data_IF_725152802521
#
_entry.id   IF_725152802521
#
_cell.length_a   1.000
_cell.length_b   1.000
_cell.length_c   1.000
_cell.angle_alpha   90.00
_cell.angle_beta   90.00
_cell.angle_gamma   90.00
#
_symmetry.space_group_name_H-M   'P 1'
#
loop_
_entity.id
_entity.type
_entity.pdbx_description
1 polymer ?
#
# COMPACT_ATOMS: atom_id res chain seq x y z
N UNK A 1 -7.75 4.87 -27.09
CA UNK A 1 -7.08 4.74 -28.48
C UNK A 1 -5.24 4.86 -28.76
N UNK A 2 -4.56 5.53 -27.80
CA UNK A 2 -2.90 5.79 -27.93
C UNK A 2 -2.75 4.61 -27.10
N UNK A 3 -3.01 4.01 -25.89
CA UNK A 3 -2.96 3.06 -25.25
C UNK A 3 -2.79 1.67 -26.32
N UNK A 4 -3.89 1.63 -27.12
CA UNK A 4 -4.29 0.64 -27.74
C UNK A 4 -2.83 0.53 -29.19
N UNK A 5 -2.83 2.01 -29.43
CA UNK A 5 -1.46 1.95 -30.72
C UNK A 5 -0.37 1.57 -29.93
N UNK A 6 0.11 1.94 -29.00
CA UNK A 6 1.00 1.35 -28.39
C UNK A 6 1.38 0.58 -26.98
N UNK A 7 0.75 0.09 -26.97
CA UNK A 7 0.69 -0.85 -25.92
C UNK A 7 0.50 -2.52 -26.18
N UNK A 8 -0.53 -2.04 -26.88
CA UNK A 8 -1.21 -3.57 -27.27
C UNK A 8 -0.54 -3.91 -28.85
N UNK A 9 -0.89 -5.34 -29.44
CA UNK A 9 -0.77 -5.59 -30.98
C UNK A 9 -1.88 -5.16 -31.74
N UNK A 10 -2.97 -4.52 -31.26
CA UNK A 10 -4.12 -4.45 -32.32
C UNK A 10 -3.13 -3.21 -33.27
N UNK A 11 -4.03 -3.89 -34.56
CA UNK A 11 -3.31 -2.98 -35.44
C UNK A 11 -3.84 -1.62 -36.08
N UNK A 12 -3.19 -0.83 -36.46
CA UNK A 12 -3.00 0.39 -35.93
C UNK A 12 -4.72 1.14 -36.78
N UNK A 13 -5.09 0.71 -38.03
CA UNK A 13 -6.31 0.50 -38.69
C UNK A 13 -7.36 0.48 -37.78
N UNK A 14 -7.07 -0.75 -36.91
CA UNK A 14 -8.46 -1.24 -36.00
C UNK A 14 -8.92 -0.45 -34.89
N UNK A 15 -7.32 -0.08 -34.40
CA UNK A 15 -7.90 0.87 -33.01
C UNK A 15 -8.03 1.99 -33.58
N UNK A 16 -7.98 3.12 -34.66
CA UNK A 16 -8.58 4.16 -35.32
C UNK A 16 -9.46 3.99 -35.30
N UNK A 17 -10.25 3.15 -36.20
CA UNK A 17 -11.59 3.34 -36.41
C UNK A 17 -12.85 2.53 -35.70
N UNK A 18 -12.35 2.03 -34.79
CA UNK A 18 -12.94 1.75 -33.41
C UNK A 18 -13.72 2.74 -32.61
N UNK A 19 -12.13 3.56 -32.20
CA UNK A 19 -12.44 5.10 -31.43
C UNK A 19 -13.36 6.10 -31.90
N UNK A 20 -13.14 5.93 -33.40
CA UNK A 20 -13.84 7.39 -33.96
C UNK A 20 -15.65 6.58 -34.05
N UNK A 21 -15.42 5.13 -34.27
CA UNK A 21 -16.68 4.63 -34.04
C UNK A 21 -17.22 5.08 -33.00
N UNK A 22 -16.86 4.83 -31.66
CA UNK A 22 -16.65 4.72 -30.16
C UNK A 22 -17.53 6.46 -29.78
N UNK A 23 -16.37 7.29 -30.64
CA UNK A 23 -17.19 8.87 -30.52
C UNK A 23 -18.01 9.36 -31.30
N UNK A 24 -18.24 8.49 -32.36
CA UNK A 24 -19.70 8.68 -33.01
C UNK A 24 -20.83 8.55 -32.34
N UNK A 25 -20.82 6.81 -31.64
CA UNK A 25 -21.94 6.34 -30.99
C UNK A 25 -22.18 7.23 -29.34
N UNK A 26 -21.09 7.48 -28.89
CA UNK A 26 -20.88 8.92 -27.93
C UNK A 26 -21.81 9.90 -27.94
N UNK A 27 -21.87 10.54 -29.45
CA UNK A 27 -23.04 11.23 -29.65
C UNK A 27 -21.83 13.06 -29.25
N UNK A 28 -20.70 12.30 -29.59
CA UNK A 28 -19.68 13.22 -29.35
C UNK A 28 -19.37 14.51 -30.45
N UNK A 29 -20.39 14.11 -31.60
CA UNK A 29 -20.49 14.67 -32.99
C UNK A 29 -19.13 15.30 -33.39
N UNK A 30 -18.41 16.72 -33.26
CA UNK A 30 -17.22 16.44 -34.13
C UNK A 30 -16.19 15.89 -33.45
N UNK A 31 -16.26 15.58 -32.42
CA UNK A 31 -15.02 14.67 -31.61
C UNK A 31 -14.68 13.62 -32.69
N UNK A 32 -15.48 12.80 -33.24
CA UNK A 32 -14.85 11.78 -34.25
C UNK A 32 -13.64 12.40 -35.38
N UNK A 33 -13.70 13.40 -36.09
CA UNK A 33 -12.82 13.79 -36.77
C UNK A 33 -10.84 14.29 -35.90
N UNK A 34 -11.91 14.77 -34.64
CA UNK A 34 -10.44 15.21 -33.95
C UNK A 34 -9.82 14.21 -33.70
N UNK A 35 -10.49 12.81 -32.48
CA UNK A 35 -9.98 11.62 -32.39
C UNK A 35 -9.03 11.02 -33.41
N UNK A 36 -9.92 10.74 -34.73
CA UNK A 36 -9.16 10.20 -36.06
C UNK A 36 -7.70 10.99 -35.99
N UNK A 37 -7.51 12.50 -36.16
CA UNK A 37 -6.22 13.31 -36.58
C UNK A 37 -5.73 12.92 -35.57
N UNK A 38 -5.81 12.70 -34.37
CA UNK A 38 -4.93 12.71 -33.46
C UNK A 38 -4.39 11.06 -33.32
N UNK A 39 -4.87 10.13 -33.32
CA UNK A 39 -4.63 8.99 -33.21
C UNK A 39 -4.21 8.16 -34.58
N UNK A 40 -4.46 8.97 -36.00
CA UNK A 40 -3.39 8.70 -37.06
C UNK A 40 -2.09 9.44 -36.47
N UNK A 41 -1.88 10.93 -36.03
CA UNK A 41 -0.44 10.97 -35.73
C UNK A 41 0.25 10.47 -34.38
N UNK A 42 -0.54 9.85 -33.20
CA UNK A 42 0.13 9.17 -32.57
C UNK A 42 0.40 7.28 -33.37
N UNK A 43 -0.28 7.44 -34.28
CA UNK A 43 0.11 5.81 -35.01
C UNK A 43 1.66 5.94 -36.08
N UNK A 44 2.47 7.17 -36.04
CA UNK A 44 2.93 7.19 -37.52
C UNK A 44 4.32 6.30 -36.78
N UNK A 45 4.50 6.22 -35.13
CA UNK A 45 5.71 6.20 -34.12
C UNK A 45 5.16 4.91 -33.43
N UNK A 46 5.87 4.04 -32.88
CA UNK A 46 6.31 3.39 -32.11
C UNK A 46 6.19 4.25 -30.90
N UNK A 47 6.51 3.31 -29.28
CA UNK A 47 6.12 3.72 -28.31
C UNK A 47 7.85 3.93 -28.11
N UNK A 48 8.82 3.51 -28.11
CA UNK A 48 10.29 4.03 -28.34
C UNK A 48 10.72 5.07 -29.10
N UNK A 49 10.33 5.35 -30.06
CA UNK A 49 10.55 6.24 -30.78
C UNK A 49 9.55 7.88 -30.44
N UNK A 50 8.57 7.92 -29.93
CA UNK A 50 8.10 8.42 -28.89
C UNK A 50 8.29 9.36 -27.82
N UNK A 51 9.34 8.33 -26.86
CA UNK A 51 9.99 8.31 -25.75
C UNK A 51 11.34 8.79 -26.45
N UNK A 52 12.10 8.75 -27.07
CA UNK A 52 13.10 9.28 -27.72
C UNK A 52 12.81 10.48 -28.22
N UNK A 53 11.77 11.25 -28.96
CA UNK A 53 11.35 12.56 -28.86
C UNK A 53 11.20 13.44 -27.88
N UNK A 54 10.34 12.56 -27.12
CA UNK A 54 10.27 13.49 -25.87
C UNK A 54 11.05 13.64 -24.92
N UNK A 55 12.05 12.98 -25.74
CA UNK A 55 13.42 12.60 -24.44
C UNK A 55 14.63 13.88 -24.61
N UNK A 56 14.27 14.20 -26.51
CA UNK A 56 15.56 14.85 -27.31
C UNK A 56 16.26 15.98 -26.32
N UNK A 57 15.24 17.32 -26.11
CA UNK A 57 16.00 18.08 -25.11
C UNK A 57 15.82 18.25 -23.55
N UNK A 58 15.53 16.79 -22.94
CA UNK A 58 15.95 16.86 -21.34
C UNK A 58 17.29 16.25 -21.00
N UNK A 59 17.72 17.01 -20.31
CA UNK A 59 19.42 16.46 -20.12
C UNK A 59 19.51 15.86 -18.51
N UNK A 60 18.45 16.06 -17.56
CA UNK A 60 18.17 15.67 -16.35
C UNK A 60 18.01 14.17 -16.31
N UNK A 61 19.03 13.49 -15.70
CA UNK A 61 18.74 11.76 -15.79
C UNK A 61 17.39 11.55 -15.25
N UNK A 62 16.68 11.68 -13.90
CA UNK A 62 15.47 11.78 -13.89
C UNK A 62 14.12 11.83 -14.40
N UNK A 63 14.37 13.27 -14.91
CA UNK A 63 13.08 13.85 -15.73
C UNK A 63 13.23 12.78 -17.03
N UNK A 64 14.51 12.12 -17.54
CA UNK A 64 14.69 11.37 -18.64
C UNK A 64 13.68 9.78 -18.31
N UNK A 65 14.03 9.26 -17.18
CA UNK A 65 13.71 7.99 -16.35
C UNK A 65 11.86 8.43 -16.59
N UNK A 66 11.55 9.26 -15.91
CA UNK A 66 10.07 9.55 -15.81
C UNK A 66 9.76 9.62 -16.97
N UNK A 67 9.84 10.45 -17.95
CA UNK A 67 9.31 10.13 -19.24
C UNK A 67 9.21 8.97 -19.58
N UNK A 68 10.20 8.20 -19.85
CA UNK A 68 10.19 6.59 -20.23
C UNK A 68 9.57 5.38 -19.92
N UNK A 69 8.97 5.88 -18.24
CA UNK A 69 8.17 5.46 -17.38
C UNK A 69 6.90 5.82 -17.31
N UNK A 70 6.22 7.05 -17.75
CA UNK A 70 5.16 7.69 -18.03
C UNK A 70 4.82 7.70 -16.63
N UNK A 71 6.04 8.22 -15.44
CA UNK A 71 5.85 9.10 -14.24
C UNK A 71 5.87 10.58 -14.14
N UNK A 72 5.20 11.40 -13.43
CA UNK A 72 5.30 12.55 -13.32
C UNK A 72 6.81 12.68 -12.18
N UNK A 73 7.00 13.54 -13.35
CA UNK A 73 8.93 14.04 -12.43
C UNK A 73 9.07 13.96 -11.08
N UNK A 74 7.67 14.62 -10.61
CA UNK A 74 7.96 15.05 -8.87
C UNK A 74 8.19 13.53 -8.15
N UNK A 75 6.80 12.59 -8.86
CA UNK A 75 7.07 10.95 -8.41
C UNK A 75 8.89 10.62 -8.61
N UNK A 76 8.81 10.46 -9.40
CA UNK A 76 10.29 10.18 -9.94
C UNK A 76 11.25 10.12 -8.72
N UNK A 77 11.60 11.75 -8.65
CA UNK A 77 12.30 12.32 -7.71
C UNK A 77 12.02 12.06 -6.26
N UNK A 78 10.78 12.00 -5.65
CA UNK A 78 10.34 11.58 -4.67
C UNK A 78 10.92 10.20 -4.01
N UNK A 79 11.31 8.73 -5.40
CA UNK A 79 10.89 7.54 -5.18
C UNK A 79 12.90 7.89 -5.11
N UNK A 80 13.73 8.67 -5.74
CA UNK A 80 15.15 8.10 -6.09
C UNK A 80 15.46 9.21 -4.13
N UNK A 81 14.60 10.18 -3.92
CA UNK A 81 14.85 10.51 -2.77
C UNK A 81 14.43 9.64 -1.77
N UNK A 82 13.93 9.14 -2.07
CA UNK A 82 13.41 8.20 -0.55
C UNK A 82 14.08 6.54 -0.90
N UNK A 83 14.82 6.14 -2.08
CA UNK A 83 15.97 5.62 -1.97
C UNK A 83 17.33 5.81 -1.38
N UNK A 84 17.37 6.94 -1.34
CA UNK A 84 18.32 7.49 -1.17
C UNK A 84 20.39 7.48 -1.94
N UNK A 85 20.77 6.59 -0.72
CA UNK A 85 22.07 6.02 -1.66
C UNK A 85 21.83 4.56 -2.73
N UNK A 86 20.88 3.73 -2.48
CA UNK A 86 20.44 3.18 -3.64
C UNK A 86 19.65 4.06 -4.56
N UNK A 87 19.26 5.09 -4.86
CA UNK A 87 19.02 5.65 -5.96
C UNK A 87 19.41 5.33 -7.60
N UNK A 88 20.74 4.64 -7.47
CA UNK A 88 20.73 3.94 -8.93
C UNK A 88 19.86 2.91 -9.22
N UNK A 89 19.07 2.60 -8.50
CA UNK A 89 17.15 1.29 -8.68
C UNK A 89 16.58 2.10 -9.10
N UNK A 90 16.25 3.37 -8.92
CA UNK A 90 15.52 4.24 -9.95
C UNK A 90 14.65 3.50 -10.95
N UNK A 91 15.56 2.74 -12.16
CA UNK A 91 15.35 2.28 -13.13
C UNK A 91 14.30 1.06 -12.81
N UNK A 92 14.66 0.34 -12.09
CA UNK A 92 13.64 -0.82 -12.05
C UNK A 92 12.60 -0.67 -10.69
N UNK A 93 12.69 0.23 -10.00
CA UNK A 93 11.62 0.92 -9.36
C UNK A 93 10.57 1.24 -10.50
N UNK A 94 10.86 2.10 -11.39
CA UNK A 94 9.74 2.30 -11.81
C UNK A 94 8.99 1.80 -12.95
N UNK A 95 10.07 0.75 -13.57
CA UNK A 95 9.90 -0.42 -14.12
C UNK A 95 8.95 -1.37 -13.77
N UNK A 96 9.15 -1.75 -11.91
CA UNK A 96 7.98 -2.74 -11.55
C UNK A 96 6.89 -1.84 -10.92
N UNK A 97 6.76 -0.57 -10.87
CA UNK A 97 5.65 0.17 -10.74
C UNK A 97 4.43 0.23 -12.56
N UNK A 98 4.96 0.12 -13.87
CA UNK A 98 4.26 -0.52 -14.86
C UNK A 98 4.33 -2.01 -15.07
N UNK A 99 5.08 -2.94 -14.24
CA UNK A 99 5.13 -4.32 -14.43
C UNK A 99 2.89 -4.86 -13.86
N UNK A 100 2.70 -5.58 -14.58
CA UNK A 100 1.58 -6.34 -13.82
C UNK A 100 1.75 -6.57 -12.73
N UNK A 101 1.14 -6.21 -11.54
CA UNK A 101 1.28 -7.09 -10.66
C UNK A 101 0.38 -8.15 -10.13
N UNK A 102 1.55 -9.41 -9.65
CA UNK A 102 0.94 -10.70 -9.09
C UNK A 102 -0.47 -10.18 -8.24
N UNK A 103 -1.47 -11.31 -8.31
CA UNK A 103 -2.70 -11.16 -7.47
C UNK A 103 -2.30 -11.60 -6.08
N UNK A 104 -1.86 -10.80 -4.97
CA UNK A 104 -1.79 -11.51 -3.60
C UNK A 104 -3.02 -12.07 -2.47
N UNK A 105 -2.92 -13.21 -2.30
CA UNK A 105 -4.30 -13.21 -1.29
C UNK A 105 -3.44 -13.53 -0.10
N UNK A 106 -4.25 -13.62 1.10
CA UNK A 106 -3.75 -13.47 3.04
C UNK A 106 -4.56 -15.00 3.00
N UNK A 107 -4.11 -16.05 3.42
CA UNK A 107 -4.49 -17.03 4.16
C UNK A 107 -4.88 -16.65 5.83
N UNK A 108 -6.61 -16.59 5.58
CA UNK A 108 -7.26 -15.96 7.16
C UNK A 108 -6.35 -17.23 8.75
N UNK A 109 -5.18 -16.45 9.56
CA UNK A 109 -5.12 -16.75 10.68
C UNK A 109 -6.15 -18.09 11.45
N UNK A 110 -5.26 -18.85 11.67
CA UNK A 110 -5.93 -20.20 12.45
C UNK A 110 -7.20 -20.52 11.62
N UNK A 111 -7.63 -20.31 10.40
CA UNK A 111 -8.57 -20.84 9.62
C UNK A 111 -7.96 -21.63 8.48
N UNK A 112 -6.89 -21.27 7.78
CA UNK A 112 -6.16 -22.05 6.50
C UNK A 112 -4.53 -21.52 6.79
N UNK A 113 -3.65 -22.41 6.06
CA UNK A 113 -2.28 -22.10 5.83
C UNK A 113 -2.07 -21.45 4.47
N UNK A 114 -1.04 -20.57 4.79
CA UNK A 114 -0.51 -20.67 3.32
C UNK A 114 -0.36 -21.96 2.65
N UNK A 115 0.69 -22.84 2.84
CA UNK A 115 0.26 -23.93 1.79
C UNK A 115 -1.17 -24.45 1.36
N UNK A 116 -1.74 -24.50 2.72
CA UNK A 116 -3.35 -25.52 1.83
C UNK A 116 -3.90 -24.60 0.93
N UNK A 117 -3.92 -22.98 1.04
CA UNK A 117 -4.45 -22.34 0.03
C UNK A 117 -3.59 -22.09 -1.03
N UNK A 118 -2.66 -22.22 -1.37
CA UNK A 118 -1.17 -22.27 -2.57
C UNK A 118 -1.92 -23.51 -2.96
N UNK A 119 -2.01 -24.91 -2.27
CA UNK A 119 -2.82 -25.99 -3.17
C UNK A 119 -3.70 -26.02 -3.87
N UNK A 120 -5.09 -25.20 -2.83
CA UNK A 120 -6.20 -25.16 -3.52
C UNK A 120 -6.47 -23.84 -4.70
N UNK A 121 -5.53 -23.14 -4.81
CA UNK A 121 -5.73 -21.93 -5.56
C UNK A 121 -5.08 -22.34 -7.07
N UNK A 122 -3.68 -23.21 -6.47
CA UNK A 122 -3.22 -22.89 -7.65
C UNK A 122 -1.66 -22.29 -7.82
N UNK A 123 -1.69 -21.13 -6.47
CA UNK A 123 -0.89 -20.19 -6.58
C UNK A 123 0.44 -20.68 -5.75
N UNK A 124 1.47 -19.64 -5.42
CA UNK A 124 2.69 -19.50 -4.90
C UNK A 124 3.46 -19.47 -3.49
N UNK A 125 3.36 -19.58 -2.32
CA UNK A 125 3.06 -19.22 -0.87
C UNK A 125 4.55 -17.69 -1.17
N UNK A 126 3.65 -16.87 -0.47
CA UNK A 126 4.53 -15.44 -0.61
C UNK A 126 6.01 -16.07 0.29
N UNK A 127 7.10 -14.74 0.45
CA UNK A 127 8.06 -15.02 1.16
C UNK A 127 8.44 -14.22 2.22
N UNK A 128 7.57 -12.99 2.51
CA UNK A 128 7.57 -12.27 3.59
C UNK A 128 6.48 -12.03 4.66
N UNK A 129 5.50 -12.67 4.36
CA UNK A 129 4.43 -12.90 5.24
C UNK A 129 3.91 -14.40 5.19
N UNK A 130 3.78 -14.73 6.39
CA UNK A 130 4.10 -16.58 6.58
C UNK A 130 2.04 -16.88 6.11
N UNK A 131 1.07 -15.84 5.79
CA UNK A 131 -0.25 -16.14 5.37
C UNK A 131 -0.24 -15.51 3.70
N UNK A 132 1.09 -15.15 3.42
CA UNK A 132 0.99 -15.35 1.62
C UNK A 132 0.76 -16.18 0.33
N UNK A 133 -0.09 -15.67 -0.35
CA UNK A 133 -0.14 -16.40 -1.65
C UNK A 133 0.02 -15.96 -3.02
N UNK A 134 0.59 -15.99 -4.03
CA UNK A 134 0.86 -15.53 -4.99
C UNK A 134 0.40 -16.03 -6.06
N UNK A 135 -1.18 -15.53 -6.96
CA UNK A 135 -1.43 -15.72 -8.37
C UNK A 135 -0.88 -15.63 -9.38
N UNK A 136 -0.63 -16.14 -10.15
CA UNK A 136 -0.36 -15.77 -11.46
C UNK A 136 -1.30 -15.40 -12.55
N UNK A 137 -2.52 -15.80 -12.10
CA UNK A 137 -3.54 -15.75 -13.04
C UNK A 137 -4.75 -15.98 -12.75
N UNK A 138 -5.76 -15.55 -12.64
CA UNK A 138 -7.52 -15.85 -12.49
C UNK A 138 -7.92 -14.98 -11.73
N UNK A 139 -9.17 -14.93 -11.50
CA UNK A 139 -10.12 -14.02 -10.68
C UNK A 139 -10.42 -14.46 -9.49
N UNK A 140 -9.75 -13.95 -8.42
CA UNK A 140 -10.07 -14.37 -6.83
C UNK A 140 -11.43 -14.10 -6.65
N UNK A 141 -11.99 -13.63 -6.82
CA UNK A 141 -13.64 -13.18 -6.41
C UNK A 141 -14.53 -14.46 -6.97
N UNK A 142 -13.78 -15.19 -7.96
CA UNK A 142 -14.76 -16.79 -7.98
C UNK A 142 -13.72 -17.97 -7.18
N UNK A 143 -13.14 -17.88 -6.52
CA UNK A 143 -12.19 -18.90 -6.28
C UNK A 143 -13.05 -18.96 -4.04
N UNK A 144 -13.15 -19.92 -4.29
CA UNK A 144 -14.00 -20.73 -2.93
C UNK A 144 -13.43 -20.31 -1.75
N UNK A 145 -11.81 -20.51 -1.20
CA UNK A 145 -11.50 -19.72 -0.36
C UNK A 145 -11.63 -18.37 -0.02
N UNK A 146 -11.65 -17.64 -1.16
CA UNK A 146 -12.07 -16.38 -1.02
C UNK A 146 -13.93 -16.24 -0.46
N UNK A 147 -14.66 -16.67 -1.16
CA UNK A 147 -16.07 -16.76 -0.84
C UNK A 147 -16.47 -17.42 0.32
N UNK A 148 -15.49 -18.59 0.99
CA UNK A 148 -16.00 -18.32 2.54
C UNK A 148 -15.07 -17.88 3.03
N UNK A 149 -14.50 -16.99 2.75
CA UNK A 149 -13.40 -16.15 3.99
C UNK A 149 -12.48 -16.45 4.72
N UNK A 150 -12.03 -17.92 4.04
CA UNK A 150 -11.00 -18.27 4.49
C UNK A 150 -9.58 -17.36 4.16
N UNK A 151 -9.57 -16.68 2.80
CA UNK A 151 -8.35 -16.14 2.44
C UNK A 151 -9.27 -14.55 2.14
N UNK A 152 -8.63 -13.69 2.31
CA UNK A 152 -8.82 -11.95 1.41
C UNK A 152 -7.77 -11.75 0.37
N UNK A 153 -8.29 -11.06 -0.49
CA UNK A 153 -7.24 -10.62 -1.93
C UNK A 153 -6.55 -9.09 -0.76
N UNK A 154 -5.31 -9.44 -0.82
CA UNK A 154 -4.52 -8.60 0.48
C UNK A 154 -2.77 -8.02 -0.45
N UNK A 155 -2.75 -7.26 -0.46
CA UNK A 155 -0.92 -7.01 -0.96
C UNK A 155 -0.03 -7.57 0.57
N UNK A 156 0.62 -8.54 0.24
CA UNK A 156 2.00 -9.13 1.27
C UNK A 156 2.73 -8.31 1.57
N UNK A 157 2.88 -6.58 1.66
CA UNK A 157 3.27 -6.19 2.10
C UNK A 157 2.49 -5.14 3.27
N UNK A 158 1.31 -5.00 2.99
CA UNK A 158 0.03 -4.98 3.55
C UNK A 158 -0.24 -5.81 5.20
N UNK A 159 -0.22 -7.36 4.83
CA UNK A 159 -0.08 -8.20 5.03
C UNK A 159 1.32 -8.26 6.74
N UNK A 160 2.19 -7.87 6.28
CA UNK A 160 3.48 -7.83 6.79
C UNK A 160 3.32 -6.94 8.09
N UNK A 161 2.24 -5.70 7.54
CA UNK A 161 2.25 -4.14 8.87
C UNK A 161 1.79 -4.93 9.31
N UNK A 162 0.20 -5.83 9.34
CA UNK A 162 -0.61 -6.48 10.57
C UNK A 162 0.65 -7.50 11.19
N UNK A 163 0.89 -8.13 10.55
CA UNK A 163 2.38 -9.36 11.30
C UNK A 163 3.12 -8.67 12.03
N UNK A 164 3.77 -7.81 11.52
CA UNK A 164 4.47 -6.78 12.07
C UNK A 164 4.16 -6.01 13.47
N UNK A 165 2.81 -5.36 13.95
CA UNK A 165 2.07 -5.18 14.66
C UNK A 165 2.19 -6.29 15.69
N UNK A 166 2.04 -7.47 15.08
CA UNK A 166 1.43 -8.50 16.11
C UNK A 166 2.75 -8.92 17.21
N UNK A 167 3.51 -9.02 16.60
CA UNK A 167 5.05 -9.77 16.94
C UNK A 167 5.48 -8.35 17.75
N UNK A 168 5.23 -6.70 17.39
CA UNK A 168 6.21 -5.79 17.67
C UNK A 168 6.21 -6.14 19.66
N UNK A 169 7.19 -5.64 20.48
CA UNK A 169 7.60 -6.18 21.67
C UNK A 169 7.02 -4.90 22.42
N UNK A 170 6.16 -5.28 23.79
CA UNK A 170 5.78 -4.24 24.73
C UNK A 170 6.53 -4.50 26.06
N UNK A 171 6.35 -4.05 26.69
CA UNK A 171 6.71 -3.98 27.85
C UNK A 171 5.23 -3.80 29.10
N UNK A 172 6.01 -4.86 29.78
CA UNK A 172 4.25 -5.44 30.87
C UNK A 172 3.63 -6.29 29.66
N UNK A 173 2.37 -7.19 30.72
CA UNK A 173 2.21 -7.80 29.77
C UNK A 173 0.93 -7.58 28.59
N UNK A 174 0.42 -7.96 27.67
CA UNK A 174 -0.62 -8.17 26.89
C UNK A 174 -1.79 -7.91 27.46
N UNK A 175 -2.44 -7.10 27.40
CA UNK A 175 -3.69 -7.23 27.79
C UNK A 175 -5.15 -7.50 26.73
N UNK A 176 -4.32 -7.66 25.38
CA UNK A 176 -5.13 -8.21 24.34
C UNK A 176 -6.27 -6.66 24.26
N UNK A 177 -6.17 -5.61 24.49
CA UNK A 177 -6.46 -4.22 24.27
C UNK A 177 -5.74 -3.39 22.62
N UNK A 178 -6.22 -4.13 21.75
CA UNK A 178 -5.72 -3.82 20.31
C UNK A 178 -6.43 -2.76 19.01
N UNK A 179 -5.68 -1.48 18.77
CA UNK A 179 -7.11 -0.28 17.93
C UNK A 179 -6.02 -0.11 16.58
N UNK A 180 -7.22 -0.40 15.63
CA UNK A 180 -6.60 0.01 14.34
C UNK A 180 -7.59 0.79 14.04
N UNK A 181 -6.41 2.48 14.19
CA UNK A 181 -7.31 3.65 13.87
C UNK A 181 -7.63 4.31 12.74
N UNK A 182 -6.98 3.69 11.51
CA UNK A 182 -7.58 3.50 10.06
C UNK A 182 -8.20 2.39 9.53
N UNK A 183 -9.33 1.88 10.14
CA UNK A 183 -9.74 0.43 9.68
C UNK A 183 -9.91 0.13 7.76
N UNK A 184 -10.75 1.05 7.64
CA UNK A 184 -10.71 0.95 6.07
C UNK A 184 -10.32 0.89 4.62
N UNK A 185 -10.41 -0.10 4.37
CA UNK A 185 -11.70 -0.93 3.74
C UNK A 185 -11.78 -2.05 4.43
N UNK A 186 -11.13 -2.48 5.41
CA UNK A 186 -11.33 -3.46 6.14
C UNK A 186 -9.78 -4.73 6.15
N UNK A 187 -9.17 -4.92 5.27
CA UNK A 187 -8.25 -5.82 4.66
C UNK A 187 -7.26 -6.03 5.98
N UNK A 188 -6.35 -5.23 6.83
CA UNK A 188 -5.22 -4.94 8.01
C UNK A 188 -6.94 -5.49 8.99
N UNK A 189 -7.74 -4.91 9.16
CA UNK A 189 -8.48 -5.42 10.10
C UNK A 189 -9.16 -6.57 10.26
N UNK A 190 -9.34 -7.48 8.97
CA UNK A 190 -9.80 -9.20 9.12
C UNK A 190 -8.13 -9.37 9.85
N UNK A 191 -7.25 -9.15 9.02
CA UNK A 191 -5.74 -9.96 9.05
C UNK A 191 -5.22 -9.76 10.87
N UNK A 192 -5.48 -8.66 11.49
CA UNK A 192 -5.33 -8.08 13.51
C UNK A 192 -6.57 -9.01 13.84
N UNK A 193 -7.71 -8.79 13.30
CA UNK A 193 -9.03 -9.61 14.01
C UNK A 193 -8.72 -11.20 14.40
N UNK A 194 -8.39 -11.90 13.23
CA UNK A 194 -7.38 -12.93 13.16
C UNK A 194 -6.43 -13.43 13.79
N UNK A 195 -5.21 -12.86 13.82
CA UNK A 195 -4.12 -13.05 14.68
C UNK A 195 -4.41 -12.61 16.06
N UNK A 196 -5.41 -11.40 16.47
CA UNK A 196 -5.97 -11.30 17.81
C UNK A 196 -6.76 -12.18 18.39
N UNK A 197 -7.41 -13.16 17.89
CA UNK A 197 -8.25 -14.31 17.95
C UNK A 197 -7.41 -15.40 18.81
N UNK A 198 -6.17 -15.76 18.04
CA UNK A 198 -5.30 -16.82 18.37
C UNK A 198 -4.15 -16.17 19.44
N UNK A 199 -4.42 -14.66 19.68
CA UNK A 199 -3.75 -14.44 21.36
C UNK A 199 -4.53 -14.19 22.32
N UNK A 200 -6.24 -14.38 21.91
CA UNK A 200 -7.64 -13.93 23.47
C UNK A 200 -7.61 -12.56 23.05
N UNK A 201 -7.16 -11.97 22.30
CA UNK A 201 -7.05 -10.10 22.22
C UNK A 201 -8.82 -10.27 20.93
N UNK A 202 -9.03 -8.81 21.57
CA UNK A 202 -9.97 -8.18 20.79
C UNK A 202 -9.44 -6.74 20.31
N UNK A 203 -9.59 -6.52 18.65
CA UNK A 203 -9.50 -5.24 17.71
C UNK A 203 -10.66 -4.52 18.06
N UNK A 204 -10.41 -2.93 17.94
CA UNK A 204 -11.08 -1.87 17.90
C UNK A 204 -10.71 -1.24 16.43
N UNK A 205 -12.01 -1.66 15.57
CA UNK A 205 -11.64 -0.32 14.37
C UNK A 205 -12.12 0.44 14.50
N UNK A 206 -11.39 1.81 13.68
CA UNK A 206 -12.24 3.49 13.51
C UNK A 206 -12.01 3.55 11.90
N UNK A 207 -12.69 4.07 11.68
CA UNK A 207 -13.03 4.75 10.07
C UNK A 207 -13.96 5.60 9.94
N UNK A 208 -13.46 7.03 9.74
CA UNK A 208 -14.65 8.10 9.46
C UNK A 208 -15.34 8.12 8.44
N UNK A 209 -15.28 7.49 7.04
CA UNK A 209 -16.71 6.98 6.29
C UNK A 209 -17.58 6.19 6.79
N UNK A 210 -18.76 6.12 6.97
CA UNK A 210 -20.09 5.18 7.73
C UNK A 210 -20.19 4.47 6.48
N UNK A 211 -20.12 4.73 5.18
CA UNK A 211 -20.02 3.50 4.14
C UNK A 211 -19.09 2.35 4.29
N UNK A 212 -17.91 2.72 4.47
CA UNK A 212 -16.61 2.24 4.32
C UNK A 212 -16.61 1.59 5.99
N UNK A 213 -17.21 1.66 7.22
CA UNK A 213 -17.29 1.13 8.53
C UNK A 213 -17.91 0.08 7.78
N UNK A 214 -18.96 0.32 7.42
CA UNK A 214 -20.12 -1.17 7.07
C UNK A 214 -19.38 -1.99 6.01
N UNK A 215 -18.30 -1.40 4.89
CA UNK A 215 -17.51 -2.82 4.60
C UNK A 215 -16.60 -3.05 5.66
N UNK A 216 -16.46 -2.36 6.35
CA UNK A 216 -14.94 -3.00 7.44
C UNK A 216 -16.03 -4.41 8.44
N UNK A 217 -17.38 -3.75 8.88
CA UNK A 217 -17.95 -4.70 9.40
C UNK A 217 -18.52 -6.30 9.01
N UNK A 218 -18.87 -5.95 7.43
CA UNK A 218 -19.03 -6.79 6.83
C UNK A 218 -17.57 -8.17 6.37
N UNK A 219 -16.69 -7.04 6.49
CA UNK A 219 -15.28 -8.17 6.02
C UNK A 219 -14.74 -9.20 7.74
N UNK A 220 -14.98 -8.17 8.69
CA UNK A 220 -14.60 -8.69 9.70
C UNK A 220 -15.83 -9.62 10.60
N UNK A 221 -17.07 -9.86 9.98
CA UNK A 221 -17.79 -10.53 10.32
C UNK A 221 -17.37 -11.95 11.34
N UNK A 222 -17.15 -12.11 12.30
CA UNK A 222 -17.54 -13.35 12.68
C UNK A 222 -15.77 -13.25 13.88
N UNK A 223 -14.68 -12.20 13.68
CA UNK A 223 -13.81 -12.25 14.60
C UNK A 223 -14.09 -11.15 15.38
N UNK A 224 -13.09 -11.11 16.31
CA UNK A 224 -12.93 -10.52 17.51
C UNK A 224 -12.67 -8.94 17.41
N UNK A 225 -13.72 -8.18 16.48
CA UNK A 225 -13.36 -7.20 15.96
C UNK A 225 -14.74 -5.82 16.22
N UNK A 226 -14.67 -5.20 16.65
CA UNK A 226 -15.82 -3.98 16.48
C UNK A 226 -15.55 -2.60 16.04
N UNK A 227 -15.94 -2.32 14.87
CA UNK A 227 -16.04 -1.14 14.05
C UNK A 227 -16.66 0.36 14.69
N UNK A 228 -15.99 1.46 15.01
CA UNK A 228 -16.90 2.64 15.02
C UNK A 228 -16.60 3.47 13.96
N UNK A 229 -17.68 4.25 13.79
CA UNK A 229 -17.56 5.45 12.93
C UNK A 229 -17.17 6.61 13.62
N UNK A 230 -15.62 7.02 13.46
CA UNK A 230 -15.41 8.28 14.13
C UNK A 230 -14.14 8.58 13.42
N UNK A 231 -13.80 10.02 13.83
CA UNK A 231 -12.50 10.82 13.38
C UNK A 231 -10.88 10.01 14.31
N UNK A 232 -10.33 9.55 13.50
CA UNK A 232 -9.39 8.93 14.33
C UNK A 232 -8.04 9.83 15.05
N UNK A 233 -8.71 11.41 15.15
CA UNK A 233 -7.48 12.19 15.60
C UNK A 233 -8.06 12.42 17.18
N UNK A 234 -9.62 12.24 16.88
CA UNK A 234 -10.22 12.03 18.51
C UNK A 234 -11.65 11.10 18.14
N UNK A 235 -11.49 10.14 18.88
CA UNK A 235 -12.44 8.75 18.18
C UNK A 235 -13.32 8.43 19.70
N UNK A 236 -12.94 9.27 20.41
CA UNK A 236 -13.58 9.43 21.40
C UNK A 236 -13.48 7.97 22.34
N UNK A 237 -12.08 7.53 22.43
CA UNK A 237 -11.96 6.27 23.20
C UNK A 237 -11.08 6.35 24.36
N UNK A 238 -11.09 5.72 25.53
CA UNK A 238 -10.26 5.89 26.93
C UNK A 238 -8.95 4.96 26.67
N UNK A 239 -8.26 5.44 26.78
CA UNK A 239 -6.54 5.13 26.31
C UNK A 239 -6.40 3.71 27.00
N UNK A 240 -5.54 3.07 27.00
CA UNK A 240 -5.06 2.02 27.67
C UNK A 240 -5.13 1.19 26.15
N UNK A 241 -4.40 0.72 25.33
CA UNK A 241 -4.35 -0.10 24.26
C UNK A 241 -3.06 -0.30 24.88
N UNK A 242 -2.87 -1.53 24.31
CA UNK A 242 -1.50 -2.46 24.05
C UNK A 242 -0.72 -1.97 23.01
N UNK A 243 -1.44 -2.70 21.65
CA UNK A 243 -1.50 -2.29 20.01
C UNK A 243 -2.20 -1.11 19.37
N UNK A 244 -1.36 -0.23 18.75
CA UNK A 244 -2.20 0.56 17.82
C UNK A 244 -1.50 0.74 16.72
N UNK A 245 -2.64 -0.06 15.93
CA UNK A 245 -2.20 0.77 14.14
C UNK A 245 -2.77 1.91 13.90
N UNK A 246 -1.89 2.51 13.15
CA UNK A 246 -1.69 3.70 11.90
C UNK A 246 -1.35 3.62 10.61
N UNK A 247 -2.28 2.31 10.03
CA UNK A 247 -2.31 2.61 8.88
C UNK A 247 -3.00 4.12 8.18
N UNK A 248 -1.84 4.70 8.00
CA UNK A 248 -2.46 6.22 8.06
C UNK A 248 -2.76 6.49 6.25
N UNK A 249 -4.31 7.52 6.28
CA UNK A 249 -4.33 7.51 5.02
C UNK A 249 -3.05 8.62 4.50
N UNK A 250 -2.43 8.45 3.19
CA UNK A 250 -1.71 8.76 1.78
C UNK A 250 -1.67 9.15 0.75
N UNK A 251 -0.71 9.59 0.24
CA UNK A 251 -1.05 9.72 -1.24
C UNK A 251 -0.79 8.27 -1.99
N UNK A 252 -0.95 6.95 -1.78
CA UNK A 252 -1.18 5.76 -2.16
C UNK A 252 0.29 5.82 -3.61
N UNK A 253 1.67 6.33 -3.11
CA UNK A 253 2.83 6.51 -3.86
C UNK A 253 3.41 4.84 -4.25
N UNK A 254 3.24 4.41 -2.92
CA UNK A 254 3.55 2.83 -3.05
C UNK A 254 2.97 1.96 -4.46
N UNK A 255 1.78 2.19 -4.51
CA UNK A 255 0.84 0.84 -4.94
C UNK A 255 0.27 1.70 -6.13
N UNK A 256 1.23 2.34 -6.86
CA UNK A 256 1.19 3.12 -8.20
C UNK A 256 1.15 1.78 -9.31
N UNK A 257 1.52 0.55 -9.04
CA UNK A 257 1.59 -0.46 -9.77
C UNK A 257 -0.29 -1.24 -10.20
N UNK A 258 -0.75 -1.19 -9.14
CA UNK A 258 -2.38 -1.34 -9.02
C UNK A 258 -3.30 -0.47 -9.13
N UNK A 259 -2.54 0.85 -9.23
CA UNK A 259 -3.62 2.35 -9.60
C UNK A 259 -2.95 3.00 -10.59
N UNK A 260 -2.46 2.63 -11.71
CA UNK A 260 -1.42 3.54 -12.18
C UNK A 260 -1.77 4.70 -12.41
N UNK A 261 -3.37 5.24 -12.79
CA UNK A 261 -4.08 6.42 -12.69
C UNK A 261 -3.43 7.51 -11.71
N UNK A 262 -3.47 7.13 -10.66
CA UNK A 262 -2.90 7.77 -9.46
C UNK A 262 -2.08 8.68 -9.46
N UNK A 263 -1.21 8.22 -10.52
CA UNK A 263 0.58 9.63 -10.68
C UNK A 263 -0.13 10.52 -11.47
N UNK A 264 -1.41 10.56 -11.97
CA UNK A 264 -1.64 12.18 -12.99
C UNK A 264 -3.06 12.39 -11.97
N UNK A 265 -3.37 11.84 -11.49
CA UNK A 265 -4.69 12.35 -10.25
C UNK A 265 -3.99 13.20 -8.97
N UNK A 266 -3.00 12.66 -8.49
CA UNK A 266 -1.91 13.75 -7.64
C UNK A 266 -1.43 14.44 -7.36
N UNK A 267 -1.05 15.54 -6.95
CA UNK A 267 -0.23 16.41 -6.62
C UNK A 267 1.33 16.35 -5.75
N UNK A 268 2.19 17.03 -6.27
CA UNK A 268 3.12 17.43 -5.01
C UNK A 268 2.08 18.28 -3.57
N UNK A 269 1.27 18.94 -4.22
CA UNK A 269 0.77 19.71 -3.12
C UNK A 269 -0.28 19.06 -1.92
N UNK A 270 -0.90 17.90 -2.79
CA UNK A 270 -1.29 17.25 -1.79
C UNK A 270 -0.91 16.89 -0.67
N UNK A 271 0.39 16.53 -1.03
CA UNK A 271 1.40 15.52 0.18
C UNK A 271 1.24 16.55 1.43
N UNK A 272 1.61 17.73 1.62
CA UNK A 272 1.20 18.16 2.76
C UNK A 272 0.33 18.26 3.47
N UNK A 273 -1.68 18.16 2.78
CA UNK A 273 -2.75 17.82 3.34
C UNK A 273 -2.52 16.68 4.46
N UNK A 274 -2.33 15.84 3.69
CA UNK A 274 -1.71 14.39 4.19
C UNK A 274 -0.74 14.29 5.41
N UNK A 275 0.22 15.04 5.22
CA UNK A 275 1.31 14.95 6.34
C UNK A 275 0.89 15.52 7.84
N UNK A 276 0.06 16.61 7.78
CA UNK A 276 -1.13 17.39 8.96
C UNK A 276 -1.34 16.24 9.14
N UNK A 277 -2.57 15.55 8.64
CA UNK A 277 -3.03 14.38 8.92
C UNK A 277 -2.91 13.30 9.49
N UNK A 278 -1.40 12.85 9.10
CA UNK A 278 -0.72 11.68 9.38
C UNK A 278 -0.38 12.05 11.09
N UNK A 279 0.29 12.91 11.13
CA UNK A 279 0.95 13.48 12.42
C UNK A 279 -0.23 13.86 13.27
N UNK A 280 -1.39 14.14 12.81
CA UNK A 280 -2.44 14.37 14.11
C UNK A 280 -3.27 12.92 14.17
N UNK A 281 -3.32 11.85 13.43
CA UNK A 281 -3.61 10.44 13.85
C UNK A 281 -2.31 9.62 14.67
N UNK A 282 -1.35 10.04 14.60
CA UNK A 282 0.12 9.68 15.37
C UNK A 282 0.26 10.02 16.50
N UNK A 283 -0.45 11.28 16.49
CA UNK A 283 -0.34 11.37 17.76
C UNK A 283 -1.76 11.47 18.70
N UNK A 284 -3.01 11.57 18.47
CA UNK A 284 -3.80 10.14 18.43
C UNK A 284 -3.84 9.43 19.15
N UNK A 285 -3.48 8.53 18.27
CA UNK A 285 -2.37 7.36 18.75
C UNK A 285 -1.69 7.01 19.50
N UNK A 286 -0.91 7.45 20.16
CA UNK A 286 0.42 8.03 20.94
C UNK A 286 -0.43 7.96 22.49
N UNK A 287 -1.58 8.82 22.56
CA UNK A 287 -2.17 9.11 24.00
C UNK A 287 -2.72 8.13 24.41
N UNK A 288 -3.64 7.19 23.06
CA UNK A 288 -4.14 6.43 23.19
C UNK A 288 -3.40 4.75 23.66
N UNK A 289 -2.37 4.56 23.23
CA UNK A 289 -1.96 3.79 23.43
C UNK A 289 -0.82 3.77 24.97
N UNK A 290 -1.00 2.63 25.73
CA UNK A 290 -0.95 2.39 27.42
C UNK A 290 0.89 2.61 27.30
N UNK A 291 1.44 3.03 27.96
CA UNK A 291 2.88 3.21 28.96
C UNK A 291 3.05 1.53 28.29
N UNK A 292 4.48 1.35 27.81
CA UNK A 292 4.99 0.20 27.52
C UNK A 292 4.23 -0.82 26.54
N UNK A 293 3.21 0.22 25.70
CA UNK A 293 2.54 -0.53 24.81
C UNK A 293 3.07 0.19 23.30
N UNK A 294 2.70 -0.45 22.13
CA UNK A 294 2.97 0.07 20.53
C UNK A 294 2.70 0.82 19.91
N UNK A 295 2.81 1.94 18.86
CA UNK A 295 1.76 1.89 18.11
C UNK A 295 3.13 1.91 16.90
N UNK A 296 2.46 1.37 16.31
CA UNK A 296 3.11 0.30 14.15
C UNK A 296 1.91 1.61 13.60
N UNK A 297 2.97 3.06 12.72
CA UNK A 297 2.83 3.77 11.94
C UNK A 297 2.89 2.53 10.64
N UNK A 298 2.31 2.94 9.70
CA UNK A 298 2.44 2.85 8.38
C UNK A 298 1.70 3.87 7.26
N UNK A 299 2.27 3.10 6.08
CA UNK A 299 1.82 4.13 4.52
C UNK A 299 2.11 3.20 3.57
N UNK A 300 1.21 3.14 2.62
CA UNK A 300 1.52 2.42 1.13
C UNK A 300 1.98 3.93 0.52
N UNK A 301 3.25 4.44 1.01
CA UNK A 301 3.70 5.93 0.24
C UNK A 301 5.31 5.71 0.55
N UNK A 302 6.30 5.76 -0.39
CA UNK A 302 7.76 5.97 0.35
C UNK A 302 7.99 7.36 0.74
N UNK A 303 6.71 8.29 0.09
CA UNK A 303 7.55 9.53 0.44
C UNK A 303 8.05 10.16 1.94
N UNK A 304 9.33 10.56 1.84
CA UNK A 304 9.69 11.04 3.22
C UNK A 304 9.27 11.70 3.95
N UNK A 305 8.13 12.45 3.37
CA UNK A 305 7.10 13.55 3.91
C UNK A 305 5.81 12.98 4.74
N UNK A 306 5.78 11.73 4.12
CA UNK A 306 4.49 10.90 5.06
C UNK A 306 5.47 9.55 5.64
N UNK A 307 6.48 9.95 5.89
CA UNK A 307 7.23 8.73 6.33
C UNK A 307 8.36 8.90 7.42
N UNK A 308 9.07 9.33 6.74
CA UNK A 308 10.79 9.16 7.93
C UNK A 308 10.49 10.29 8.59
N UNK A 309 9.92 11.48 7.73
CA UNK A 309 9.76 12.57 8.37
C UNK A 309 8.42 13.02 9.70
N UNK A 310 7.37 12.22 9.81
CA UNK A 310 6.40 12.04 10.80
C UNK A 310 7.22 11.47 11.88
N UNK A 311 7.63 10.11 11.45
CA UNK A 311 8.39 9.11 12.46
C UNK A 311 9.76 10.08 13.20
N UNK A 312 10.50 10.88 12.63
CA UNK A 312 11.08 11.58 13.35
C UNK A 312 10.81 12.58 14.17
N UNK A 313 9.63 13.06 13.71
CA UNK A 313 9.12 14.15 14.76
C UNK A 313 8.57 13.88 15.74
N UNK A 314 7.74 12.52 15.83
CA UNK A 314 6.98 12.20 16.95
C UNK A 314 7.99 11.19 17.97
N UNK A 315 9.46 10.78 17.88
CA UNK A 315 10.39 10.33 18.10
C UNK A 315 11.07 11.47 19.12
N UNK A 316 10.93 13.03 18.52
CA UNK A 316 11.70 13.57 19.40
C UNK A 316 10.76 13.47 21.02
N UNK A 317 9.64 13.04 21.19
CA UNK A 317 9.10 13.42 22.17
C UNK A 317 10.05 12.47 23.43
N UNK A 318 9.87 13.26 24.55
CA UNK A 318 10.53 12.11 25.51
C UNK A 318 10.11 10.89 26.02
N UNK A 319 8.86 11.09 26.05
CA UNK A 319 7.54 9.56 26.07
C UNK A 319 7.91 8.71 25.11
N UNK A 320 8.08 8.63 24.05
CA UNK A 320 8.56 8.03 22.79
C UNK A 320 9.53 7.41 22.64
N UNK A 321 9.48 5.91 22.38
CA UNK A 321 11.12 5.25 21.90
C UNK A 321 10.56 4.65 20.58
N UNK A 322 11.87 4.56 19.96
CA UNK A 322 11.27 4.39 18.45
C UNK A 322 12.14 2.82 18.39
N UNK A 323 11.70 2.00 18.26
CA UNK A 323 11.34 0.67 18.15
C UNK A 323 12.54 0.13 16.54
N UNK A 324 13.42 -0.84 16.79
CA UNK A 324 13.65 -0.99 15.03
C UNK A 324 13.19 -2.35 14.64
N UNK A 325 11.90 -2.32 13.80
CA UNK A 325 11.16 -3.11 13.63
C UNK A 325 11.53 -4.42 12.99
N UNK A 326 13.23 -4.37 12.13
CA UNK A 326 13.73 -5.14 11.99
C UNK A 326 14.20 -6.82 12.90
N UNK A 327 14.10 -5.71 13.97
CA UNK A 327 14.64 -7.17 15.05
C UNK A 327 13.60 -7.71 15.32
N UNK A 328 11.78 -7.55 15.23
CA UNK A 328 11.07 -8.76 15.52
C UNK A 328 10.33 -8.98 14.23
N UNK A 329 10.75 -8.44 13.00
CA UNK A 329 10.29 -8.72 11.61
C UNK A 329 10.81 -9.77 10.85
N UNK A 330 10.25 -10.78 10.81
CA UNK A 330 10.88 -11.27 9.96
C UNK A 330 10.09 -12.34 8.43
N UNK A 331 10.58 -12.89 7.26
CA UNK A 331 10.18 -13.66 6.67
C UNK A 331 9.23 -14.88 6.81
N UNK A 332 8.72 -15.35 6.22
CA UNK A 332 7.51 -16.07 6.06
C UNK A 332 8.29 -17.85 6.57
N UNK A 333 9.67 -18.00 6.32
CA UNK A 333 10.42 -18.85 6.65
C UNK A 333 11.16 -18.72 8.02
N UNK A 334 10.41 -17.75 8.51
CA UNK A 334 11.41 -17.35 9.94
C UNK A 334 12.92 -16.42 9.82
N UNK A 335 13.70 -16.01 8.56
CA UNK A 335 14.78 -15.86 8.68
C UNK A 335 14.47 -14.27 8.74
N UNK A 336 16.04 -13.25 8.27
CA UNK A 336 15.63 -11.94 8.60
C UNK A 336 14.84 -11.61 6.78
N UNK A 337 14.42 -10.36 6.88
CA UNK A 337 14.14 -9.99 5.56
C UNK A 337 15.12 -8.83 4.99
N UNK A 338 15.76 -9.06 3.46
CA UNK A 338 17.16 -8.44 3.09
C UNK A 338 16.28 -7.23 2.85
N UNK A 339 17.22 -5.74 2.66
CA UNK A 339 16.75 -4.88 1.39
C UNK A 339 15.64 -3.96 2.37
N UNK A 340 15.76 -3.80 3.71
CA UNK A 340 14.45 -3.35 4.43
C UNK A 340 14.79 -1.69 4.53
N UNK A 341 16.10 -1.10 4.50
CA UNK A 341 16.86 0.02 4.43
C UNK A 341 17.83 0.17 5.88
N UNK A 342 18.43 1.07 6.12
CA UNK A 342 19.43 1.50 6.97
C UNK A 342 18.69 1.96 8.25
N UNK A 343 17.30 1.97 8.42
CA UNK A 343 16.77 3.02 9.66
C UNK A 343 16.45 1.96 10.36
N UNK A 344 15.43 2.26 11.87
CA UNK A 344 14.61 1.46 12.80
C UNK A 344 13.60 1.34 11.81
N UNK A 345 12.97 2.03 11.34
CA UNK A 345 11.69 1.45 9.82
C UNK A 345 12.16 0.86 8.89
N UNK A 346 10.98 0.44 8.55
CA UNK A 346 11.18 -0.72 6.99
C UNK A 346 10.47 0.09 6.20
N UNK A 347 11.21 0.11 5.32
CA UNK A 347 10.37 0.28 3.78
C UNK A 347 10.58 -0.83 2.27
N UNK A 348 9.45 -1.27 2.61
CA UNK A 348 9.65 -2.52 1.18
C UNK A 348 9.53 -1.87 0.01
N UNK A 349 9.62 -2.42 -0.83
CA UNK A 349 9.88 -1.94 -2.43
C UNK A 349 9.30 -3.19 -3.54
N UNK A 350 8.57 -2.44 -4.74
CA UNK A 350 8.21 -3.03 -5.74
C UNK A 350 9.33 -4.16 -6.60
N UNK A 351 10.24 -3.48 -6.93
CA UNK A 351 11.50 -4.19 -7.53
C UNK A 351 11.93 -5.40 -6.80
N UNK A 352 11.98 -4.98 -5.30
CA UNK A 352 13.03 -5.68 -4.17
C UNK A 352 12.53 -6.64 -3.54
N UNK A 353 10.94 -6.91 -3.23
CA UNK A 353 10.12 -7.66 -2.58
C UNK A 353 9.11 -7.96 -3.12
N UNK A 354 8.67 -7.54 -4.18
CA UNK A 354 7.40 -7.52 -5.47
C UNK A 354 5.97 -7.27 -4.47
N UNK A 355 6.13 -6.18 -3.42
CA UNK A 355 4.77 -5.91 -2.77
C UNK A 355 4.58 -4.71 -3.03
N UNK A 356 3.85 -3.84 -3.04
CA UNK A 356 3.59 -2.03 -3.05
C UNK A 356 4.61 -2.01 -2.23
N UNK A 357 4.72 -0.54 -2.82
CA UNK A 357 6.43 0.09 -1.29
C UNK A 357 5.26 0.16 0.39
N UNK A 358 5.59 -0.40 0.82
CA UNK A 358 4.81 -0.40 2.22
C UNK A 358 6.01 0.41 2.94
N UNK A 359 6.22 1.93 4.31
CA UNK A 359 6.64 1.58 4.96
C UNK A 359 5.99 1.34 6.30
N UNK A 360 6.64 1.21 6.87
CA UNK A 360 6.23 1.09 8.73
C UNK A 360 7.42 1.36 9.71
N UNK A 361 6.94 2.00 10.88
CA UNK A 361 7.98 2.31 12.01
C UNK A 361 6.90 1.91 13.43
N UNK A 362 7.58 1.65 14.44
CA UNK A 362 7.31 1.27 15.43
C UNK A 362 7.43 2.09 16.82
N UNK A 363 6.78 2.63 17.51
CA UNK A 363 6.94 3.63 18.92
C UNK A 363 6.57 2.89 19.91
N UNK A 364 7.04 3.21 20.39
CA UNK A 364 6.91 2.34 21.83
C UNK A 364 6.54 3.74 23.21
N UNK A 365 5.22 3.67 23.85
CA UNK A 365 5.02 4.93 24.62
C UNK A 365 5.60 4.74 26.22
N UNK A 366 6.75 5.03 26.59
CA UNK A 366 7.51 5.24 27.77
C UNK A 366 6.71 5.49 29.34
N UNK A 367 7.02 5.10 30.21
CA UNK A 367 6.09 5.27 31.46
C UNK A 367 6.85 6.84 31.64
N UNK A 368 7.84 7.40 31.64
CA UNK A 368 8.83 8.48 31.88
C UNK A 368 7.89 9.76 31.33
N UNK A 369 7.11 10.68 31.65
CA UNK A 369 6.65 11.50 30.89
C UNK A 369 6.80 12.35 32.50
#
# INVERSE_FOLDING_TARGET
GSYQLLYTRIGAHAAVDLHVEAARTADLGRAGAFVNAVLRKVAVQDLDAWVAILRADVTDPVARLAIGTAHPEWIARAFAESLGADAAELPELLAADDARPKVHLAARPGEISAEELALITGGTEGTLSPYAVHLDSGDPGTMEPVKDRLATVQDEGSQVVAVAMSRAPLVGEDGGRWLDLCAGPGGKAVMLGALAESEGATVTGIEISEHRTDLVRAATKGLPVKVHTADGRDPGLEPGFDRVLVDAPCSGLGALRRRPEARWRKTAADIQGLVVLQRALLDSALRLVRPGGVVLYATCSPHLSETVSVIREAARRPDVELLDVREFLTGADGTPIEGLGDGPWVQLWPHRHGTDAMFMAALRRSDDA
#
